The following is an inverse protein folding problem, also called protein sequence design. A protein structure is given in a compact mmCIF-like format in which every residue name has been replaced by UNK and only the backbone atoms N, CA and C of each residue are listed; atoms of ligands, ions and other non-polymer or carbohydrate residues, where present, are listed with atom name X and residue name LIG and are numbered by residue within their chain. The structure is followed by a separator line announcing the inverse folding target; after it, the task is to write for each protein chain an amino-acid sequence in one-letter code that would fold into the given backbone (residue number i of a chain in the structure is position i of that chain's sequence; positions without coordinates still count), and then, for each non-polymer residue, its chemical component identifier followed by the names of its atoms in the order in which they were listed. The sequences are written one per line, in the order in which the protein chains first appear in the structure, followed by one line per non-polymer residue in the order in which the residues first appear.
data_IF_509460812218
#
_entry.id   IF_509460812218
#
_cell.length_a   1.000
_cell.length_b   1.000
_cell.length_c   1.000
_cell.angle_alpha   90.00
_cell.angle_beta   90.00
_cell.angle_gamma   90.00
#
_symmetry.space_group_name_H-M   'P 1'
#
loop_
_entity.id
_entity.type
_entity.pdbx_description
1 polymer ?
#
# COMPACT_ATOMS: atom_id res chain seq x y z
N UNK A 1 -7.88 12.28 20.12
CA UNK A 1 -8.56 12.00 18.74
C UNK A 1 -7.69 12.28 18.32
N UNK A 2 -7.42 11.15 17.43
CA UNK A 2 -6.11 10.03 16.19
C UNK A 2 -6.84 10.23 15.15
N UNK A 3 -7.20 10.53 14.57
CA UNK A 3 -7.80 10.50 12.97
C UNK A 3 -6.41 9.42 11.92
N UNK A 4 -7.41 8.06 12.01
CA UNK A 4 -6.06 7.27 11.15
C UNK A 4 -5.79 7.75 9.69
N UNK A 5 -4.47 7.77 9.72
CA UNK A 5 -3.59 8.16 8.16
C UNK A 5 -4.67 7.84 7.29
N UNK A 6 -5.26 6.50 7.00
CA UNK A 6 -6.51 6.38 5.79
C UNK A 6 -7.56 7.87 5.24
N UNK A 7 -7.27 8.54 6.64
CA UNK A 7 -7.92 9.53 6.51
C UNK A 7 -8.04 10.81 5.55
N UNK A 8 -6.10 11.37 5.45
CA UNK A 8 -5.36 12.41 5.70
C UNK A 8 -4.74 12.19 4.21
N UNK A 9 -5.54 10.85 3.61
CA UNK A 9 -4.87 10.49 2.19
C UNK A 9 -6.52 10.93 1.04
N UNK A 10 -6.96 12.21 0.59
CA UNK A 10 -7.81 12.56 -0.18
C UNK A 10 -6.83 12.48 -1.83
N UNK A 11 -7.36 11.62 -2.63
CA UNK A 11 -6.63 11.68 -3.92
C UNK A 11 -5.32 10.77 -4.20
N UNK A 12 -5.65 9.77 -4.15
CA UNK A 12 -4.34 9.17 -5.32
C UNK A 12 -5.05 7.35 -5.91
N UNK A 13 -5.31 7.42 -6.79
CA UNK A 13 -6.15 6.48 -7.62
C UNK A 13 -5.69 4.89 -7.29
N UNK A 14 -6.19 4.56 -5.95
CA UNK A 14 -5.87 3.77 -5.72
C UNK A 14 -7.17 1.97 -5.72
N UNK A 15 -8.24 2.56 -6.86
CA UNK A 15 -9.35 1.72 -7.20
C UNK A 15 -8.76 0.83 -7.76
N UNK A 16 -7.90 0.51 -8.20
CA UNK A 16 -7.50 -0.57 -8.88
C UNK A 16 -6.62 -1.50 -8.35
N UNK A 17 -5.26 -0.98 -7.44
CA UNK A 17 -4.91 -1.75 -6.04
C UNK A 17 -5.93 -1.89 -5.13
N UNK A 18 -6.97 -1.82 -4.85
CA UNK A 18 -7.87 -1.87 -3.87
C UNK A 18 -8.64 -3.14 -4.29
N UNK A 19 -8.99 -2.83 -5.62
CA UNK A 19 -9.90 -3.79 -6.50
C UNK A 19 -9.18 -5.32 -6.68
N UNK A 20 -7.51 -5.25 -6.15
CA UNK A 20 -6.69 -6.46 -6.44
C UNK A 20 -6.79 -6.82 -4.84
N UNK A 21 -6.89 -5.67 -4.40
CA UNK A 21 -6.70 -6.20 -2.64
C UNK A 21 -7.74 -6.76 -2.24
N UNK A 22 -8.97 -6.32 -3.17
CA UNK A 22 -10.41 -6.90 -2.60
C UNK A 22 -10.36 -8.26 -3.17
N UNK A 23 -10.31 -8.57 -4.64
CA UNK A 23 -10.37 -10.06 -5.30
C UNK A 23 -9.65 -11.13 -4.59
N UNK A 24 -7.92 -10.71 -4.17
CA UNK A 24 -7.04 -11.36 -3.50
C UNK A 24 -7.09 -11.63 -1.93
N UNK A 25 -8.05 -10.90 -1.42
CA UNK A 25 -7.83 -10.50 0.18
C UNK A 25 -9.21 -10.35 0.95
N UNK A 26 -10.10 -10.15 0.56
CA UNK A 26 -11.47 -9.78 0.98
C UNK A 26 -11.93 -10.00 2.30
N UNK A 27 -11.16 -11.74 2.73
CA UNK A 27 -11.54 -12.36 3.64
C UNK A 27 -10.88 -11.57 4.94
N UNK A 28 -9.53 -10.90 4.58
CA UNK A 28 -8.31 -10.58 5.09
C UNK A 28 -8.93 -8.62 5.36
N UNK A 29 -9.54 -8.38 4.80
CA UNK A 29 -9.74 -6.58 4.69
C UNK A 29 -11.58 -6.98 5.42
N UNK A 30 -12.34 -7.24 5.53
CA UNK A 30 -13.34 -8.19 6.50
C UNK A 30 -13.07 -7.88 7.48
N UNK A 31 -12.38 -9.24 8.27
CA UNK A 31 -12.16 -9.64 9.11
C UNK A 31 -11.27 -8.42 10.08
N UNK A 32 -10.42 -7.95 9.42
CA UNK A 32 -9.94 -6.22 10.32
C UNK A 32 -11.15 -4.94 10.47
N UNK A 33 -12.00 -5.13 9.04
CA UNK A 33 -12.66 -4.30 9.42
C UNK A 33 -13.90 -4.49 10.36
N UNK A 34 -14.67 -5.70 10.24
CA UNK A 34 -15.41 -6.14 11.78
C UNK A 34 -14.28 -6.13 12.83
N UNK A 35 -13.07 -6.14 13.31
CA UNK A 35 -12.60 -6.03 14.32
C UNK A 35 -12.30 -4.19 14.87
N UNK A 36 -12.39 -3.62 13.67
CA UNK A 36 -11.57 -2.40 13.72
C UNK A 36 -14.02 -1.47 14.62
N UNK A 37 -14.80 -2.16 13.95
CA UNK A 37 -16.33 -1.56 14.18
C UNK A 37 -16.27 -2.14 15.47
N UNK A 38 -16.10 -2.94 16.00
CA UNK A 38 -16.19 -3.85 17.33
C UNK A 38 -15.09 -3.26 18.26
N UNK A 39 -14.35 -2.96 17.94
CA UNK A 39 -13.39 -1.97 19.31
C UNK A 39 -12.93 -0.59 18.99
N UNK A 40 -13.65 -0.05 18.37
CA UNK A 40 -13.51 1.73 18.19
C UNK A 40 -12.31 2.42 18.90
N UNK A 41 -12.20 2.19 19.89
CA UNK A 41 -11.30 2.83 20.59
C UNK A 41 -9.57 2.40 20.77
N UNK A 42 -9.67 0.73 20.81
CA UNK A 42 -9.09 -0.15 21.18
C UNK A 42 -7.49 -1.22 19.82
N UNK A 43 -8.48 -0.93 18.92
CA UNK A 43 -8.67 -1.36 17.38
C UNK A 43 -7.10 -1.52 17.19
N UNK A 44 -6.09 -0.40 17.65
CA UNK A 44 -4.82 -0.38 17.06
C UNK A 44 -3.79 -1.24 18.06
N UNK A 45 -4.71 -1.42 18.60
CA UNK A 45 -3.96 -3.06 19.86
C UNK A 45 -4.51 -4.05 19.63
N UNK A 46 -6.04 -4.44 19.66
CA UNK A 46 -7.02 -5.43 19.55
C UNK A 46 -6.74 -5.94 17.99
N UNK A 47 -6.92 -5.05 17.00
CA UNK A 47 -6.60 -5.60 16.08
C UNK A 47 -5.37 -5.59 14.97
N UNK A 48 -4.17 -5.55 16.15
CA UNK A 48 -3.01 -5.38 15.07
C UNK A 48 -2.42 -6.85 14.18
N UNK A 49 -2.79 -8.01 15.00
CA UNK A 49 -2.51 -9.21 14.11
C UNK A 49 -3.79 -9.16 12.63
N UNK A 50 -4.64 -9.19 12.79
CA UNK A 50 -5.26 -9.21 11.82
C UNK A 50 -4.98 -7.81 10.50
N UNK A 51 -4.21 -6.75 11.01
CA UNK A 51 -4.01 -5.65 10.39
C UNK A 51 -2.59 -6.50 9.40
N UNK A 52 -1.29 -6.65 10.19
CA UNK A 52 -0.61 -7.72 9.68
C UNK A 52 -1.03 -8.78 8.37
N UNK A 53 -2.33 -9.44 8.90
CA UNK A 53 -2.27 -10.81 8.13
C UNK A 53 -3.04 -9.87 6.90
N UNK A 54 -4.21 -8.63 6.46
CA UNK A 54 -3.92 -7.82 5.97
C UNK A 54 -2.86 -7.43 4.77
N UNK A 55 -1.78 -6.92 5.53
CA UNK A 55 -0.74 -6.21 4.98
C UNK A 55 -0.11 -7.44 4.35
N UNK A 56 0.09 -8.87 5.17
CA UNK A 56 0.75 -9.92 4.27
C UNK A 56 0.32 -10.32 3.65
N UNK A 57 -1.25 -10.52 3.37
CA UNK A 57 -1.69 -10.73 1.99
C UNK A 57 -1.54 -9.74 0.79
N UNK A 58 -1.86 -8.44 0.57
CA UNK A 58 -1.46 -7.71 -0.06
C UNK A 58 -0.01 -7.69 -0.24
N UNK A 59 1.30 -7.65 0.37
CA UNK A 59 2.01 -7.82 -0.01
C UNK A 59 2.43 -9.10 -1.06
N UNK A 60 2.04 -10.45 -0.63
CA UNK A 60 1.86 -11.67 -1.49
C UNK A 60 1.30 -11.46 -2.76
N UNK A 61 0.36 -10.64 -2.83
CA UNK A 61 -0.87 -11.10 -3.84
C UNK A 61 -0.96 -9.48 -5.13
N UNK A 62 -0.24 -8.59 -4.57
CA UNK A 62 -0.31 -6.86 -5.20
C UNK A 62 1.03 -6.87 -5.04
N UNK A 63 1.46 -7.09 -6.54
CA UNK A 63 2.64 -6.37 -7.28
C UNK A 63 3.05 -5.39 -6.95
N UNK A 64 2.31 -4.48 -7.03
CA UNK A 64 2.33 -2.90 -6.59
C UNK A 64 3.19 -2.56 -5.02
N UNK A 65 2.18 -3.09 -3.79
CA UNK A 65 2.35 -3.26 -2.78
C UNK A 65 3.96 -4.00 -2.18
N UNK A 66 3.96 -5.30 -3.00
CA UNK A 66 5.66 -5.74 -3.02
C UNK A 66 6.46 -4.94 -3.50
N UNK A 67 6.20 -3.92 -4.93
CA UNK A 67 7.21 -2.99 -5.14
C UNK A 67 7.73 -1.96 -4.46
N UNK A 68 6.44 -1.37 -3.76
CA UNK A 68 6.42 -0.31 -2.90
C UNK A 68 7.26 -1.22 -1.84
N UNK A 69 6.90 -1.49 -1.32
CA UNK A 69 7.82 -2.20 0.08
C UNK A 69 9.55 -2.52 0.33
N UNK A 70 9.51 -3.27 -0.90
CA UNK A 70 11.04 -3.21 -1.25
C UNK A 70 11.60 -2.15 -1.60
N UNK A 71 11.10 -1.41 -2.77
CA UNK A 71 11.33 -0.08 -3.10
C UNK A 71 11.59 0.84 -1.71
N UNK A 72 10.74 1.38 -0.91
CA UNK A 72 10.47 2.37 -0.24
C UNK A 72 10.90 1.71 1.50
N UNK A 73 11.15 0.66 1.23
CA UNK A 73 11.64 0.06 2.70
C UNK A 73 12.41 1.09 3.46
N UNK A 74 13.59 1.49 3.42
CA UNK A 74 14.44 2.46 4.11
C UNK A 74 13.23 3.82 4.43
N UNK A 75 12.89 4.33 3.57
CA UNK A 75 12.16 5.59 4.01
C UNK A 75 10.63 5.50 4.69
N UNK A 76 10.36 4.26 4.48
CA UNK A 76 9.08 3.45 5.53
C UNK A 76 9.87 3.59 7.02
N UNK A 77 10.67 2.48 6.64
CA UNK A 77 11.64 2.61 8.49
C UNK A 77 11.79 4.08 8.94
N UNK A 78 12.39 5.09 8.18
CA UNK A 78 12.39 6.38 8.73
C UNK A 78 11.22 7.12 9.45
N UNK A 79 9.82 6.50 8.57
CA UNK A 79 9.09 7.13 9.18
C UNK A 79 8.60 6.92 10.18
N UNK A 80 8.54 5.55 10.15
CA UNK A 80 8.50 4.52 11.36
C UNK A 80 8.95 4.97 12.71
N UNK A 81 10.16 5.49 12.83
CA UNK A 81 11.56 5.54 13.67
C UNK A 81 10.67 7.22 14.04
N UNK A 82 10.85 7.80 13.29
CA UNK A 82 10.03 9.01 13.63
C UNK A 82 8.60 9.36 14.29
N UNK A 83 8.22 8.55 13.98
CA UNK A 83 6.53 8.36 14.91
C UNK A 83 7.00 7.68 16.18
N UNK A 84 7.19 6.54 16.32
CA UNK A 84 7.87 6.01 17.59
C UNK A 84 9.08 6.88 18.46
N UNK A 85 9.22 7.71 17.96
CA UNK A 85 10.37 8.70 18.90
C UNK A 85 9.62 10.28 19.34
N UNK A 86 8.22 10.10 18.36
CA UNK A 86 7.55 11.83 18.31
C UNK A 86 6.22 11.39 18.83
N UNK A 87 5.60 10.12 19.45
CA UNK A 87 4.16 9.91 19.50
C UNK A 87 3.30 10.78 19.63
N UNK A 88 3.91 12.03 20.72
CA UNK A 88 3.05 13.27 21.31
C UNK A 88 3.13 14.29 20.37
N UNK A 89 3.75 14.05 19.28
CA UNK A 89 3.90 15.28 18.19
C UNK A 89 4.07 14.62 16.46
N UNK A 90 3.43 14.02 16.34
CA UNK A 90 3.85 13.51 14.67
C UNK A 90 3.81 14.15 13.70
N UNK A 91 3.61 15.50 14.15
CA UNK A 91 3.86 16.93 13.09
C UNK A 91 5.25 16.88 12.13
N UNK A 92 6.03 16.63 13.18
CA UNK A 92 7.62 17.00 13.27
C UNK A 92 7.83 16.12 11.86
N UNK A 93 7.15 14.92 11.92
CA UNK A 93 7.12 13.75 11.18
C UNK A 93 6.98 13.94 9.03
N UNK A 94 5.68 15.01 8.98
CA UNK A 94 5.41 15.55 8.07
C UNK A 94 6.80 15.32 6.64
N UNK A 95 8.32 16.04 7.02
CA UNK A 95 8.98 15.39 6.18
C UNK A 95 8.85 14.47 5.61
N UNK A 96 9.84 13.29 6.95
CA UNK A 96 9.56 11.74 6.25
C UNK A 96 8.65 11.27 6.02
N UNK A 97 7.30 11.87 5.93
CA UNK A 97 5.90 11.23 5.05
C UNK A 97 6.02 11.18 3.83
N UNK A 98 6.57 12.69 3.66
CA UNK A 98 7.03 13.55 1.99
C UNK A 98 7.59 12.67 1.55
N UNK A 99 8.98 12.22 1.62
CA UNK A 99 9.52 11.12 1.09
C UNK A 99 8.83 9.82 1.15
N UNK A 100 8.31 9.58 1.46
CA UNK A 100 7.74 8.34 1.94
C UNK A 100 6.50 8.03 0.55
N UNK A 101 5.54 9.15 0.38
CA UNK A 101 5.16 10.02 -0.86
C UNK A 101 5.53 10.05 -2.07
N UNK A 102 6.59 10.66 -2.14
CA UNK A 102 7.61 10.42 -3.25
C UNK A 102 8.08 9.14 -3.72
N UNK A 103 8.67 8.49 -3.14
CA UNK A 103 9.27 7.02 -3.27
C UNK A 103 7.26 5.95 -3.76
N UNK A 104 6.80 6.28 -3.16
CA UNK A 104 5.32 5.39 -3.28
C UNK A 104 4.77 5.93 -4.78
N UNK A 105 5.31 7.12 -5.29
CA UNK A 105 3.78 8.18 -6.44
C UNK A 105 5.58 6.87 -7.49
N UNK A 106 6.89 7.21 -7.07
CA UNK A 106 8.05 6.95 -8.21
C UNK A 106 7.92 5.49 -8.27
N UNK A 107 7.08 4.66 -7.47
CA UNK A 107 7.11 3.05 -8.17
C UNK A 107 5.94 3.00 -8.85
N UNK A 108 4.73 3.53 -8.01
CA UNK A 108 3.27 3.71 -8.86
C UNK A 108 3.77 3.94 -10.71
N UNK A 109 4.45 4.90 -11.01
CA UNK A 109 4.76 5.57 -12.11
C UNK A 109 5.76 4.20 -12.99
N UNK A 110 6.45 3.95 -12.09
CA UNK A 110 7.58 2.59 -13.02
C UNK A 110 6.58 1.08 -12.98
N UNK A 111 5.54 0.74 -12.42
CA UNK A 111 4.88 -0.41 -12.62
C UNK A 111 3.86 0.27 -14.00
N UNK A 112 2.90 1.13 -13.78
CA UNK A 112 2.21 1.79 -15.25
C UNK A 112 3.13 1.48 -15.99
N UNK A 113 4.67 1.83 -16.42
CA UNK A 113 5.13 1.87 -17.37
C UNK A 113 5.68 -0.01 -17.90
N UNK A 114 5.61 -0.41 -16.46
CA UNK A 114 6.03 -2.08 -16.64
C UNK A 114 4.74 -2.49 -17.41
N UNK A 115 3.78 -2.25 -16.58
CA UNK A 115 2.33 -2.94 -17.43
C UNK A 115 1.90 -2.38 -19.01
N UNK A 116 2.82 -1.24 -19.38
CA UNK A 116 2.08 -0.85 -20.25
C UNK A 116 3.12 -1.10 -21.23
N UNK A 117 4.77 -1.65 -20.88
CA UNK A 117 5.88 -2.64 -21.61
C UNK A 117 4.69 -4.08 -21.70
N UNK A 118 4.22 -5.12 -20.84
CA UNK A 118 4.07 -6.07 -20.89
C UNK A 118 2.58 -6.17 -21.76
N UNK A 119 1.95 -5.12 -21.63
CA UNK A 119 0.53 -5.19 -22.72
C UNK A 119 1.28 -4.92 -24.60
N UNK A 120 2.52 -4.20 -24.13
CA UNK A 120 2.84 -4.35 -26.09
C UNK A 120 3.37 -5.97 -26.51
N UNK A 121 3.77 -6.43 -25.64
CA UNK A 121 4.08 -7.89 -25.50
C UNK A 121 3.54 -9.06 -25.39
N UNK A 122 2.12 -8.23 -25.54
CA UNK A 122 0.54 -9.16 -25.36
C UNK A 122 -0.38 -8.55 -26.35
N UNK A 123 0.42 -8.67 -27.83
CA UNK A 123 -0.12 -8.76 -28.46
C UNK A 123 0.17 -9.65 -29.64
N UNK A 124 -1.05 -10.32 -29.51
CA UNK A 124 -0.96 -11.59 -30.53
C UNK A 124 -0.57 -11.45 -32.13
N UNK A 125 -0.01 -9.92 -32.56
CA UNK A 125 0.17 -9.59 -33.95
C UNK A 125 1.44 -9.47 -34.25
N UNK A 126 2.59 -9.56 -33.37
CA UNK A 126 3.75 -9.67 -33.88
C UNK A 126 4.05 -11.04 -34.24
N UNK A 127 3.53 -12.28 -34.06
CA UNK A 127 3.97 -13.43 -34.67
C UNK A 127 3.73 -13.47 -36.12
N UNK A 128 4.27 -12.43 -36.91
CA UNK A 128 4.45 -12.32 -38.60
C UNK A 128 5.83 -12.88 -38.95
N UNK A 129 5.54 -14.06 -39.51
CA UNK A 129 6.41 -14.69 -40.52
C UNK A 129 7.78 -13.95 -40.77
N UNK A 130 8.66 -14.68 -41.09
CA UNK A 130 9.74 -14.83 -41.92
C UNK A 130 10.47 -16.59 -41.58
N UNK A 131 9.91 -16.76 -43.09
CA UNK A 131 10.33 -17.57 -43.91
C UNK A 131 11.83 -17.99 -44.22
#
# INVERSE_FOLDING_TARGET
MSIPIYFYFPLYDMDQTLDEVNKHCADQVHAYATCVDSNENTWKVDCVDLRKALTKCSDENVTLMKMVRLSCQPVIDRYQECLRKNEKDPSVCIDSLRDLYQCTEGVGQMQEKMNALKTKHQDPRTVDSTK
#
